data_IF_928223888943
#
_entry.id   IF_928223888943
#
_cell.length_a   1.000
_cell.length_b   1.000
_cell.length_c   1.000
_cell.angle_alpha   90.00
_cell.angle_beta   90.00
_cell.angle_gamma   90.00
#
_symmetry.space_group_name_H-M   'P 1'
#
loop_
_entity.id
_entity.type
_entity.pdbx_description
1 polymer ?
#
# COMPACT_ATOMS: atom_id res chain seq x y z
N UNK A 1 -17.32 -4.60 23.67
CA UNK A 1 -17.31 -3.77 22.41
C UNK A 1 -15.86 -3.67 21.74
N UNK A 2 -15.62 -4.15 20.47
CA UNK A 2 -14.85 -4.31 19.72
C UNK A 2 -14.98 -3.33 18.65
N UNK A 3 -14.82 -2.04 19.51
CA UNK A 3 -14.66 -0.76 18.34
C UNK A 3 -13.64 -0.36 17.96
N UNK A 4 -13.81 -1.60 16.30
CA UNK A 4 -13.39 -1.19 14.94
C UNK A 4 -13.69 -2.15 14.03
N UNK A 5 -14.90 -2.69 13.61
CA UNK A 5 -15.46 -2.91 12.46
C UNK A 5 -14.99 -2.47 11.65
N UNK A 6 -13.82 -1.62 11.54
CA UNK A 6 -13.82 -0.87 10.41
C UNK A 6 -12.94 -1.36 9.50
N UNK A 7 -13.61 -2.15 8.53
CA UNK A 7 -13.30 -2.98 7.53
C UNK A 7 -12.74 -2.39 6.78
N UNK A 8 -11.57 -2.30 6.48
CA UNK A 8 -10.10 -1.13 5.62
C UNK A 8 -10.31 -2.63 4.67
N UNK A 9 -10.72 -2.63 3.51
CA UNK A 9 -10.58 -3.63 2.87
C UNK A 9 -9.18 -3.94 1.77
N UNK A 10 -8.33 -2.71 1.79
CA UNK A 10 -7.00 -2.90 1.55
C UNK A 10 -5.81 -3.28 2.38
N UNK A 11 -5.90 -4.02 3.16
CA UNK A 11 -4.38 -4.13 3.67
C UNK A 11 -3.52 -4.88 3.13
N UNK A 12 -2.55 -3.80 3.67
CA UNK A 12 -1.08 -4.32 3.32
C UNK A 12 -0.14 -5.85 4.16
N UNK A 13 0.05 -6.68 3.38
CA UNK A 13 0.60 -7.62 3.64
C UNK A 13 2.27 -7.75 4.13
N UNK A 14 2.95 -6.74 3.88
CA UNK A 14 4.03 -6.81 4.23
C UNK A 14 4.12 -6.10 5.84
N UNK A 15 3.55 -5.28 6.11
CA UNK A 15 3.08 -4.48 7.66
C UNK A 15 1.78 -4.71 8.14
N UNK A 16 1.10 -5.44 7.56
CA UNK A 16 -0.44 -5.29 8.55
C UNK A 16 -1.65 -4.01 8.32
N UNK A 17 -0.40 -2.92 8.11
CA UNK A 17 -1.26 -1.85 8.26
C UNK A 17 -2.33 -1.87 6.84
N UNK A 18 -4.00 -1.28 7.52
CA UNK A 18 -4.61 -1.35 7.03
C UNK A 18 -5.27 -0.06 6.06
N UNK A 19 -6.10 0.16 5.20
CA UNK A 19 -6.38 1.13 4.36
C UNK A 19 -7.80 1.64 3.78
N UNK A 20 -8.90 2.26 4.20
CA UNK A 20 -9.72 2.76 3.65
C UNK A 20 -10.25 2.75 2.07
N UNK A 21 -9.04 3.00 1.40
CA UNK A 21 -8.86 3.53 -0.37
C UNK A 21 -7.35 2.66 -0.92
N UNK A 22 -7.73 2.55 -1.56
CA UNK A 22 -6.80 1.36 -3.01
C UNK A 22 -5.23 2.28 -3.07
N UNK A 23 -5.77 3.44 -3.70
CA UNK A 23 -4.57 4.50 -3.87
C UNK A 23 -3.90 4.88 -2.30
N UNK A 24 -4.23 4.53 -1.00
CA UNK A 24 -3.60 4.84 0.15
C UNK A 24 -2.31 3.79 0.01
N UNK A 25 -3.48 2.64 -0.22
CA UNK A 25 -2.36 1.01 0.21
C UNK A 25 -1.45 0.72 -1.06
N UNK A 26 -1.32 1.49 -2.27
CA UNK A 26 -0.96 1.46 -3.42
C UNK A 26 0.14 2.63 -3.39
N UNK A 27 0.32 3.57 -2.77
CA UNK A 27 1.33 4.57 -2.38
C UNK A 27 2.00 4.25 -1.39
N UNK A 28 1.63 3.67 -0.11
CA UNK A 28 2.32 3.04 0.70
C UNK A 28 2.64 1.77 0.72
N UNK A 29 2.73 0.70 -0.32
CA UNK A 29 3.43 -0.23 -0.79
C UNK A 29 4.68 -0.31 -1.34
N UNK A 30 4.74 1.19 -1.82
CA UNK A 30 5.66 1.53 -2.46
C UNK A 30 7.02 2.06 -1.61
N UNK A 31 6.66 2.52 -0.39
CA UNK A 31 7.05 2.40 0.65
C UNK A 31 8.20 1.78 0.99
N UNK A 32 7.53 0.50 0.89
CA UNK A 32 8.51 -0.92 1.43
C UNK A 32 9.11 -1.25 0.51
N UNK A 33 9.01 -0.94 -0.84
CA UNK A 33 9.90 -1.46 -2.20
C UNK A 33 10.99 -0.50 -2.20
N UNK A 34 11.33 0.44 -2.00
CA UNK A 34 11.83 1.64 -2.44
C UNK A 34 11.90 1.89 -3.95
N UNK A 35 11.02 0.90 -4.69
CA UNK A 35 10.66 1.45 -6.24
C UNK A 35 9.48 2.78 -6.40
N UNK A 36 10.42 4.02 -6.68
CA UNK A 36 10.12 5.38 -6.86
C UNK A 36 8.49 4.92 -7.65
N UNK A 37 7.90 5.19 -7.52
CA UNK A 37 6.47 4.89 -8.95
C UNK A 37 6.76 5.52 -10.30
N UNK A 38 7.92 6.47 -10.35
CA UNK A 38 8.15 7.22 -11.81
C UNK A 38 8.96 6.27 -12.41
N UNK A 39 9.81 4.65 -11.72
CA UNK A 39 10.48 4.03 -12.14
C UNK A 39 9.80 2.31 -12.58
N UNK A 40 10.19 2.62 -14.30
CA UNK A 40 9.18 1.48 -14.24
C UNK A 40 9.90 0.14 -13.83
N UNK A 41 9.46 -0.46 -13.51
CA UNK A 41 9.80 -1.97 -12.52
C UNK A 41 9.81 -2.95 -13.89
N UNK A 42 9.52 -2.81 -15.11
CA UNK A 42 9.49 -3.91 -16.35
C UNK A 42 11.38 -3.30 -17.15
N UNK A 43 11.18 -1.90 -16.79
CA UNK A 43 12.17 -1.29 -17.77
C UNK A 43 13.40 -0.54 -17.24
N UNK A 44 13.32 -0.30 -15.47
CA UNK A 44 14.29 0.06 -15.11
C UNK A 44 14.69 1.79 -15.50
N UNK A 45 13.61 2.46 -16.14
CA UNK A 45 14.18 3.91 -16.32
C UNK A 45 12.49 4.83 -15.29
N UNK A 46 13.63 5.72 -14.95
CA UNK A 46 13.16 6.94 -14.45
C UNK A 46 12.99 8.30 -15.48
#
# INVERSE_FOLDING_TARGET
>A
MRKHTGERPYLCKTCGKSFTQKHNLVSHSFSHSQINPYVCAICGKA
#
